data_IF_927834754382
#
_entry.id   IF_927834754382
#
_cell.length_a   1.000
_cell.length_b   1.000
_cell.length_c   1.000
_cell.angle_alpha   90.00
_cell.angle_beta   90.00
_cell.angle_gamma   90.00
#
_symmetry.space_group_name_H-M   'P 1'
#
loop_
_entity.id
_entity.type
_entity.pdbx_description
1 polymer ?
#
# COMPACT_ATOMS: atom_id res chain seq x y z
N UNK A 1 8.95 0.29 -27.84
CA UNK A 1 9.90 -0.32 -26.75
C UNK A 1 9.46 0.11 -25.63
N UNK A 2 8.35 0.33 -24.81
CA UNK A 2 8.03 0.42 -23.60
C UNK A 2 8.93 -0.12 -22.27
N UNK A 3 9.48 0.99 -21.64
CA UNK A 3 10.40 0.71 -20.79
C UNK A 3 9.69 1.50 -19.13
N UNK A 4 9.54 0.59 -18.29
CA UNK A 4 10.23 0.63 -16.67
C UNK A 4 8.75 1.46 -16.48
N UNK A 5 7.84 2.58 -16.87
CA UNK A 5 7.20 2.92 -16.25
C UNK A 5 5.68 2.83 -17.05
N UNK A 6 4.99 1.96 -17.31
CA UNK A 6 3.51 1.92 -18.09
C UNK A 6 2.80 1.81 -16.56
N UNK A 7 2.22 2.77 -16.63
CA UNK A 7 0.91 3.25 -16.43
C UNK A 7 0.94 2.76 -14.57
N UNK A 8 1.01 3.77 -13.59
CA UNK A 8 0.09 3.48 -12.36
C UNK A 8 -0.95 3.03 -12.79
N UNK A 9 -1.38 1.78 -11.56
CA UNK A 9 -2.70 1.62 -11.63
C UNK A 9 -3.73 3.02 -11.20
N UNK A 10 -4.60 3.43 -12.16
CA UNK A 10 -5.31 4.76 -11.90
C UNK A 10 -5.71 4.86 -10.30
N UNK A 11 -4.94 6.04 -10.00
CA UNK A 11 -4.94 6.22 -8.47
C UNK A 11 -4.31 5.45 -7.36
N UNK A 12 -3.06 4.62 -8.57
CA UNK A 12 -2.00 4.22 -6.87
C UNK A 12 -0.54 5.42 -6.94
N UNK A 13 -0.45 6.26 -5.92
CA UNK A 13 0.45 6.67 -5.35
C UNK A 13 1.74 6.07 -5.07
N UNK A 14 3.07 6.46 -5.40
CA UNK A 14 4.20 6.31 -4.71
C UNK A 14 4.43 6.15 -3.40
N UNK A 15 3.82 7.81 -2.71
CA UNK A 15 3.48 7.40 -1.34
C UNK A 15 2.71 6.38 -0.52
N UNK A 16 1.78 5.79 -0.92
CA UNK A 16 0.82 5.17 -0.85
C UNK A 16 1.70 3.68 -0.62
N UNK A 17 2.38 3.40 -1.59
CA UNK A 17 2.95 2.35 -2.20
C UNK A 17 4.16 2.42 -0.59
N UNK A 18 4.93 3.25 -0.61
CA UNK A 18 5.72 3.69 0.82
C UNK A 18 5.20 3.23 1.85
N UNK A 19 4.26 3.65 2.29
CA UNK A 19 3.54 3.76 3.19
C UNK A 19 3.21 2.14 3.42
N UNK A 20 2.43 1.49 1.93
CA UNK A 20 1.97 -0.17 2.74
C UNK A 20 3.36 -0.97 2.68
N UNK A 21 4.54 -0.35 2.09
CA UNK A 21 5.72 -1.08 2.01
C UNK A 21 6.15 -0.64 4.08
N UNK A 22 6.40 0.32 4.47
CA UNK A 22 6.53 1.14 5.53
C UNK A 22 5.52 -0.18 6.43
N UNK A 23 4.48 -0.26 7.24
CA UNK A 23 3.33 -1.41 7.31
C UNK A 23 3.86 -2.84 7.31
N UNK A 24 4.67 -3.21 5.51
CA UNK A 24 4.41 -4.15 5.41
C UNK A 24 6.02 -4.86 6.70
N UNK A 25 6.81 -4.20 6.77
CA UNK A 25 8.22 -3.78 6.84
C UNK A 25 8.45 -3.71 9.12
N UNK A 26 7.02 -3.78 8.85
CA UNK A 26 6.78 -3.67 11.08
C UNK A 26 7.20 -2.30 11.51
N UNK A 27 7.02 -1.03 10.10
CA UNK A 27 7.53 0.21 10.87
C UNK A 27 6.20 0.62 11.46
N UNK A 28 6.01 1.48 12.46
CA UNK A 28 5.08 2.42 12.68
C UNK A 28 4.87 3.54 12.29
N UNK A 29 3.45 3.00 11.24
CA UNK A 29 3.27 4.22 10.46
C UNK A 29 1.67 4.91 11.50
N UNK A 30 1.87 6.52 11.41
CA UNK A 30 1.10 7.34 12.18
C UNK A 30 -0.69 6.72 11.67
N UNK A 31 -1.21 6.15 12.21
CA UNK A 31 -2.88 5.63 12.49
C UNK A 31 -3.64 6.90 12.56
N UNK A 32 -3.72 6.97 10.66
CA UNK A 32 -4.54 8.26 11.12
C UNK A 32 -4.58 8.92 9.31
N UNK A 33 -3.28 9.71 9.11
CA UNK A 33 -2.74 10.17 7.86
C UNK A 33 -2.34 9.37 6.60
N UNK A 34 -1.78 8.07 7.47
CA UNK A 34 -0.86 7.21 6.34
C UNK A 34 -1.75 6.34 5.64
N UNK A 35 -2.61 5.50 6.96
CA UNK A 35 -3.84 4.50 6.89
C UNK A 35 -5.07 4.58 6.30
N UNK A 36 -5.58 6.31 6.46
CA UNK A 36 -6.98 6.63 5.79
C UNK A 36 -6.48 6.02 4.58
N UNK A 37 -5.60 6.94 3.54
CA UNK A 37 -6.27 6.48 2.38
C UNK A 37 -5.66 4.86 1.81
N UNK A 38 -4.67 4.41 2.14
CA UNK A 38 -4.61 2.59 2.14
C UNK A 38 -6.10 1.94 2.48
N UNK A 39 -6.57 2.77 4.01
CA UNK A 39 -8.02 1.83 3.86
C UNK A 39 -9.15 1.95 3.10
N UNK A 40 -9.22 3.48 2.83
CA UNK A 40 -10.21 3.79 1.95
C UNK A 40 -9.79 3.17 0.39
N UNK A 41 -8.87 2.45 -0.09
CA UNK A 41 -8.32 1.69 -1.27
C UNK A 41 -8.70 0.04 -0.57
N UNK A 42 -9.05 -0.14 0.30
CA UNK A 42 -9.15 -2.11 1.20
C UNK A 42 -7.86 -2.68 0.37
N UNK A 43 -7.05 -1.63 0.98
CA UNK A 43 -4.87 -2.36 0.86
C UNK A 43 -5.06 -2.47 1.99
N UNK A 44 -5.47 -2.24 3.07
CA UNK A 44 -5.22 -2.06 4.82
C UNK A 44 -6.77 -1.74 5.16
N UNK A 45 -7.08 -3.31 6.50
CA UNK A 45 -8.09 -2.88 6.59
C UNK A 45 -7.60 -2.95 8.83
N UNK A 46 -8.33 -2.23 9.61
CA UNK A 46 -8.41 -1.36 10.72
C UNK A 46 -9.25 -2.66 12.08
N UNK A 47 -8.27 -3.57 12.69
CA UNK A 47 -9.03 -4.11 13.70
C UNK A 47 -8.65 -4.43 14.61
N UNK A 48 -9.12 -3.37 15.73
CA UNK A 48 -8.34 -3.45 17.56
C UNK A 48 -7.90 -2.37 17.18
N UNK A 49 -7.54 -1.77 16.49
CA UNK A 49 -6.56 -0.23 16.62
C UNK A 49 -5.13 -0.84 15.57
N UNK A 50 -4.95 -2.29 15.30
CA UNK A 50 -3.89 -2.48 14.53
C UNK A 50 -4.67 -2.72 13.20
N UNK A 51 -3.57 -2.11 11.88
CA UNK A 51 -3.60 -2.49 11.02
C UNK A 51 -3.02 -3.35 10.12
N UNK A 52 -3.83 -4.32 9.36
CA UNK A 52 -3.67 -5.17 8.80
C UNK A 52 -3.59 -5.54 7.43
N UNK A 53 -2.72 -5.73 6.50
CA UNK A 53 -2.93 -6.04 5.23
C UNK A 53 -3.24 -6.82 4.39
N UNK A 54 -4.23 -5.78 3.71
CA UNK A 54 -5.76 -6.98 3.18
C UNK A 54 -4.73 -8.15 1.78
N UNK A 55 -5.68 -9.04 1.33
CA UNK A 55 -5.13 -9.85 0.32
C UNK A 55 -4.82 -8.76 -0.86
N UNK A 56 -5.72 -7.37 -1.24
CA UNK A 56 -5.20 -6.72 -2.11
C UNK A 56 -3.76 -5.73 -2.13
N UNK A 57 -3.64 -5.62 -0.74
CA UNK A 57 -2.41 -4.28 -0.62
C UNK A 57 -1.42 -5.61 -0.62
N UNK A 58 -1.50 -6.93 -0.29
CA UNK A 58 0.17 -8.01 -0.76
C UNK A 58 -0.28 -7.91 -2.02
N UNK A 59 -0.90 -8.27 -3.16
CA UNK A 59 -0.74 -8.06 -4.50
C UNK A 59 -0.33 -7.25 -5.23
N UNK A 60 -0.52 -5.80 -4.31
CA UNK A 60 0.17 -4.46 -4.81
C UNK A 60 1.33 -4.94 -4.40
N UNK A 61 2.07 -5.00 -3.30
CA UNK A 61 3.40 -4.73 -3.18
C UNK A 61 4.17 -6.23 -3.66
N UNK A 62 3.85 -6.96 -3.63
CA UNK A 62 4.44 -8.31 -4.80
C UNK A 62 4.37 -7.82 -6.16
N UNK A 63 3.50 -7.14 -7.09
CA UNK A 63 3.60 -6.22 -7.66
C UNK A 63 4.80 -5.41 -7.88
N UNK A 64 4.73 -4.61 -6.88
CA UNK A 64 5.68 -3.62 -7.03
C UNK A 64 7.19 -3.77 -6.57
N UNK A 65 7.22 -5.25 -6.23
CA UNK A 65 8.56 -5.68 -5.39
C UNK A 65 9.15 -6.22 -6.87
N UNK A 66 8.83 -6.43 -8.13
CA UNK A 66 9.13 -6.80 -9.37
C UNK A 66 9.00 -6.26 -10.45
N UNK A 67 8.82 -4.73 -9.78
CA UNK A 67 8.88 -3.57 -11.37
C UNK A 67 10.33 -3.10 -10.67
#
# INVERSE_FOLDING_TARGET
>A
MVRQADRILEGVSEGEVASLRALADGHGIAVGRDIAPLHAKGWVDVIGGDAIITLTGRTLLERNRLG
#
